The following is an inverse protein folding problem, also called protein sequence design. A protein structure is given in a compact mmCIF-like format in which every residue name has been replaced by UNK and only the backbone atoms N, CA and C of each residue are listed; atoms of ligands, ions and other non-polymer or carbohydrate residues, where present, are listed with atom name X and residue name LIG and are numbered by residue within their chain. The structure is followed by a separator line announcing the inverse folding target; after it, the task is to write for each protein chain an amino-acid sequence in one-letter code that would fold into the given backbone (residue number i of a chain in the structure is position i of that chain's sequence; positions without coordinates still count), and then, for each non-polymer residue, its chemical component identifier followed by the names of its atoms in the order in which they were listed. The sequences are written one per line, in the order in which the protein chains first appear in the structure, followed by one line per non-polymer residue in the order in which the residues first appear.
data_IF_066368563836
#
_entry.id   IF_066368563836
#
_cell.length_a   1.000
_cell.length_b   1.000
_cell.length_c   1.000
_cell.angle_alpha   90.00
_cell.angle_beta   90.00
_cell.angle_gamma   90.00
#
_symmetry.space_group_name_H-M   'P 1'
#
loop_
_entity.id
_entity.type
_entity.pdbx_description
1 polymer ?
#
# COMPACT_ATOMS: atom_id res chain seq x y z
N UNK A 1 -24.70 -30.26 -8.51
CA UNK A 1 -25.54 -29.34 -9.31
C UNK A 1 -23.80 -28.48 -9.84
N UNK A 2 -23.60 -28.56 -11.10
CA UNK A 2 -22.46 -27.99 -11.55
C UNK A 2 -23.01 -26.27 -10.89
N UNK A 3 -22.15 -25.67 -10.29
CA UNK A 3 -22.38 -24.45 -10.16
C UNK A 3 -21.72 -23.84 -11.03
N UNK A 4 -22.83 -22.71 -11.70
CA UNK A 4 -22.71 -21.44 -12.03
C UNK A 4 -21.69 -20.93 -12.33
N UNK A 5 -20.50 -20.68 -12.91
CA UNK A 5 -19.02 -20.03 -13.14
C UNK A 5 -20.02 -18.64 -13.67
N UNK A 6 -20.16 -17.56 -12.86
CA UNK A 6 -20.42 -15.94 -12.71
C UNK A 6 -19.73 -15.61 -13.69
N UNK A 7 -19.51 -15.08 -14.35
CA UNK A 7 -18.48 -14.39 -15.35
C UNK A 7 -18.53 -12.78 -14.57
N UNK A 8 -19.14 -12.23 -13.64
CA UNK A 8 -18.62 -11.08 -13.12
C UNK A 8 -18.22 -11.85 -11.99
N UNK A 9 -18.03 -13.00 -11.60
CA UNK A 9 -17.25 -13.06 -9.90
C UNK A 9 -15.47 -13.21 -10.71
N UNK A 10 -15.73 -14.29 -11.79
CA UNK A 10 -13.91 -14.06 -12.87
C UNK A 10 -13.29 -12.62 -12.79
N UNK A 11 -14.41 -11.69 -13.39
CA UNK A 11 -13.91 -10.14 -13.48
C UNK A 11 -13.16 -9.50 -12.24
N UNK A 12 -13.77 -9.76 -11.23
CA UNK A 12 -13.78 -9.07 -10.04
C UNK A 12 -12.73 -10.34 -10.17
N UNK A 13 -12.56 -10.95 -9.34
CA UNK A 13 -11.21 -11.62 -8.95
C UNK A 13 -10.00 -11.67 -9.96
N UNK A 14 -10.37 -11.11 -11.58
CA UNK A 14 -9.18 -10.85 -12.24
C UNK A 14 -8.52 -9.60 -12.22
N UNK A 15 -9.73 -8.46 -11.92
CA UNK A 15 -9.30 -6.86 -11.34
C UNK A 15 -8.21 -7.27 -10.53
N UNK A 16 -9.21 -8.36 -9.14
CA UNK A 16 -7.67 -7.90 -8.36
C UNK A 16 -6.67 -8.39 -7.76
N UNK A 17 -6.34 -9.74 -9.00
CA UNK A 17 -4.86 -10.13 -9.03
C UNK A 17 -4.63 -8.96 -9.54
N UNK A 18 -4.90 -7.95 -10.58
CA UNK A 18 -4.36 -7.44 -12.00
C UNK A 18 -3.22 -6.23 -10.57
N UNK A 19 -4.64 -5.21 -9.72
CA UNK A 19 -4.52 -4.61 -8.77
C UNK A 19 -2.95 -4.96 -8.14
N UNK A 20 -3.66 -6.59 -7.49
CA UNK A 20 -2.39 -7.16 -6.29
C UNK A 20 -1.18 -6.71 -6.95
N UNK A 21 -0.74 -7.59 -8.00
CA UNK A 21 0.40 -7.74 -9.04
C UNK A 21 0.82 -6.61 -9.18
N UNK A 22 0.18 -5.52 -9.56
CA UNK A 22 1.03 -4.04 -9.94
C UNK A 22 1.45 -3.29 -8.43
N UNK A 23 0.24 -3.75 -7.97
CA UNK A 23 1.06 -2.75 -6.16
C UNK A 23 2.17 -3.22 -5.75
N UNK A 24 1.86 -4.93 -5.34
CA UNK A 24 3.22 -5.56 -4.95
C UNK A 24 4.55 -5.86 -5.90
N UNK A 25 4.36 -5.41 -7.09
CA UNK A 25 5.93 -4.88 -7.78
C UNK A 25 6.20 -3.31 -7.76
N UNK A 26 5.13 -2.55 -7.31
CA UNK A 26 5.42 -1.12 -7.15
C UNK A 26 5.66 -0.85 -5.65
N UNK A 27 5.48 -1.45 -4.74
CA UNK A 27 6.49 -2.18 -3.43
C UNK A 27 7.05 -2.80 -3.44
N UNK A 28 8.08 -3.64 -4.05
CA UNK A 28 9.34 -4.26 -4.23
C UNK A 28 10.15 -3.39 -4.80
N UNK A 29 10.06 -2.02 -5.75
CA UNK A 29 10.85 -1.08 -6.18
C UNK A 29 10.89 -0.07 -5.35
N UNK A 30 10.11 0.23 -4.40
CA UNK A 30 9.69 1.08 -3.47
C UNK A 30 10.82 0.69 -2.20
N UNK A 31 10.77 -0.42 -1.99
CA UNK A 31 11.99 -1.24 -0.86
C UNK A 31 13.88 -1.24 -1.82
N UNK A 32 13.66 -1.36 -3.13
CA UNK A 32 15.33 -1.41 -3.89
C UNK A 32 15.17 0.34 -3.81
N UNK A 33 14.18 0.84 -3.69
CA UNK A 33 14.72 2.57 -4.16
C UNK A 33 15.15 2.67 -2.89
N UNK A 34 14.42 2.42 -1.87
CA UNK A 34 14.77 3.26 0.04
C UNK A 34 16.39 2.06 0.12
N UNK A 35 16.16 1.02 -0.38
CA UNK A 35 17.96 0.50 0.01
C UNK A 35 18.45 0.88 -0.51
N UNK A 36 18.40 1.12 -1.37
CA UNK A 36 20.12 1.88 -2.46
C UNK A 36 20.43 3.16 -2.26
N UNK A 37 19.54 4.10 -1.99
CA UNK A 37 19.49 5.55 -1.48
C UNK A 37 20.40 6.08 -0.38
N UNK A 38 21.28 6.82 -0.57
CA UNK A 38 21.55 7.16 1.14
C UNK A 38 20.97 8.05 1.85
N UNK A 39 21.17 8.30 2.92
CA UNK A 39 20.43 8.95 4.20
C UNK A 39 19.87 10.08 3.80
N UNK A 40 20.73 11.23 2.71
CA UNK A 40 20.34 11.85 2.98
C UNK A 40 18.91 11.90 2.28
N UNK A 41 18.85 11.58 1.41
CA UNK A 41 18.13 11.31 0.01
C UNK A 41 16.42 11.02 0.86
N UNK A 42 17.19 9.86 1.80
CA UNK A 42 15.63 9.38 2.51
C UNK A 42 15.11 10.16 3.47
N UNK A 43 15.73 10.79 4.01
CA UNK A 43 15.45 11.72 4.87
C UNK A 43 14.36 12.51 4.14
N UNK A 44 15.18 13.96 2.89
CA UNK A 44 14.57 14.55 2.17
C UNK A 44 13.06 14.12 1.59
N UNK A 45 13.13 12.74 1.47
CA UNK A 45 12.11 12.10 0.46
C UNK A 45 11.11 10.95 1.59
N UNK A 46 11.19 11.35 2.36
CA UNK A 46 10.22 10.87 3.53
C UNK A 46 8.79 10.54 3.70
N UNK A 47 8.75 11.84 3.11
CA UNK A 47 6.81 12.29 3.12
C UNK A 47 6.74 11.62 2.05
N UNK A 48 7.07 11.75 0.56
CA UNK A 48 6.82 11.29 -0.65
C UNK A 48 7.04 9.48 -0.36
N UNK A 49 7.78 8.83 0.14
CA UNK A 49 8.10 7.57 0.27
C UNK A 49 6.93 7.29 1.12
N UNK A 50 6.40 7.43 2.05
CA UNK A 50 5.65 7.11 3.15
C UNK A 50 4.29 7.44 2.48
N UNK A 51 3.65 8.70 1.86
CA UNK A 51 2.51 8.91 1.03
C UNK A 51 2.45 7.91 0.10
N UNK A 52 3.69 7.17 -1.00
CA UNK A 52 3.03 6.45 -1.48
C UNK A 52 3.08 4.80 -1.56
N UNK A 53 3.64 4.89 -0.01
CA UNK A 53 3.43 3.30 0.70
C UNK A 53 2.21 3.17 1.07
N UNK A 54 1.72 4.38 1.50
CA UNK A 54 0.04 4.31 2.14
C UNK A 54 -0.96 4.05 1.15
N UNK A 55 -0.63 5.09 -0.36
CA UNK A 55 -1.54 4.80 -1.69
C UNK A 55 -1.72 3.35 -1.66
N UNK A 56 -0.57 2.47 -1.83
CA UNK A 56 -0.25 1.06 -2.28
C UNK A 56 -1.00 0.29 -1.63
N UNK A 57 -0.83 0.47 0.12
CA UNK A 57 -1.62 -0.03 0.76
C UNK A 57 -3.06 -0.20 1.07
N UNK A 58 -3.43 0.88 0.69
CA UNK A 58 -4.79 1.27 0.36
C UNK A 58 -5.44 0.57 -1.03
N UNK A 59 -4.69 0.42 -1.79
CA UNK A 59 -5.19 0.19 -3.52
C UNK A 59 -4.90 -1.33 -3.23
N UNK A 60 -3.88 -1.93 -2.58
CA UNK A 60 -4.01 -3.62 -1.96
C UNK A 60 -5.46 -3.88 -0.94
N UNK A 61 -5.63 -3.02 -0.11
CA UNK A 61 -6.68 -3.52 0.82
C UNK A 61 -7.90 -3.64 0.06
N UNK A 62 -8.14 -2.34 -0.92
CA UNK A 62 -9.18 -2.21 -1.97
C UNK A 62 -9.16 -3.36 -3.14
N UNK A 63 -8.25 -4.23 -3.24
CA UNK A 63 -8.19 -5.53 -4.25
C UNK A 63 -8.49 -6.80 -3.33
N UNK A 64 -8.18 -6.86 -2.09
CA UNK A 64 -8.51 -7.79 -1.11
C UNK A 64 -10.35 -7.93 -1.49
N UNK A 65 -10.75 -6.79 -1.28
CA UNK A 65 -12.29 -6.40 -0.61
C UNK A 65 -12.67 -6.55 -2.32
N UNK A 66 -12.42 -6.60 -3.47
CA UNK A 66 -12.94 -7.67 -4.62
C UNK A 66 -12.58 -9.03 -4.82
N UNK A 67 -12.00 -9.58 -3.96
CA UNK A 67 -11.90 -11.11 -3.73
C UNK A 67 -13.20 -11.45 -2.97
N UNK A 68 -14.28 -12.08 -3.79
CA UNK A 68 -15.49 -12.96 -3.15
C UNK A 68 -15.15 -13.90 -2.09
N UNK A 69 -14.81 -13.63 -1.15
CA UNK A 69 -13.91 -14.69 0.25
C UNK A 69 -14.80 -15.68 0.22
N UNK A 70 -15.90 -15.58 0.40
CA UNK A 70 -17.56 -16.48 0.59
C UNK A 70 -17.83 -17.35 -0.27
N UNK A 71 -17.01 -17.29 -1.66
CA UNK A 71 -16.99 -18.00 -2.70
C UNK A 71 -15.77 -18.86 -2.70
N UNK A 72 -14.66 -18.73 -2.28
CA UNK A 72 -13.88 -19.39 -2.55
C UNK A 72 -13.55 -20.60 -1.60
N UNK A 73 -14.26 -20.67 -1.03
CA UNK A 73 -14.43 -22.19 0.26
C UNK A 73 -13.13 -22.03 0.78
N UNK A 74 -13.09 -20.35 1.03
CA UNK A 74 -12.04 -20.41 2.43
C UNK A 74 -12.38 -20.74 3.81
N UNK A 75 -11.37 -21.07 4.61
CA UNK A 75 -11.96 -20.94 6.60
C UNK A 75 -12.18 -19.91 6.11
N UNK A 76 -13.10 -20.07 7.37
CA UNK A 76 -13.56 -18.81 8.48
C UNK A 76 -12.39 -17.76 9.03
N UNK A 77 -11.35 -18.63 9.62
CA UNK A 77 -10.17 -17.90 10.01
C UNK A 77 -9.18 -16.94 8.82
N UNK A 78 -9.27 -17.67 7.84
CA UNK A 78 -8.73 -16.56 6.32
C UNK A 78 -9.66 -15.18 5.86
N UNK A 79 -10.75 -15.70 5.99
CA UNK A 79 -11.74 -14.58 5.84
C UNK A 79 -11.68 -13.18 6.85
N UNK A 80 -11.09 -14.00 8.30
CA UNK A 80 -11.19 -12.67 8.95
C UNK A 80 -9.72 -12.11 9.29
N UNK A 81 -8.70 -13.13 8.54
CA UNK A 81 -7.23 -12.05 8.72
C UNK A 81 -7.00 -11.56 7.45
N UNK A 82 -8.48 -11.55 6.59
CA UNK A 82 -8.32 -10.92 5.19
C UNK A 82 -8.64 -9.25 5.47
N UNK A 83 -9.97 -9.84 6.84
CA UNK A 83 -10.79 -8.36 6.99
C UNK A 83 -9.86 -7.50 7.70
N UNK A 84 -9.06 -7.96 9.02
CA UNK A 84 -8.21 -7.52 9.64
C UNK A 84 -7.14 -6.96 8.70
N UNK A 85 -6.51 -7.09 7.90
CA UNK A 85 -5.30 -7.06 7.05
C UNK A 85 -5.66 -5.84 6.32
N UNK A 86 -7.05 -5.60 6.08
CA UNK A 86 -7.54 -4.24 5.32
C UNK A 86 -7.52 -3.35 6.17
N UNK A 87 -8.02 -3.40 7.31
CA UNK A 87 -8.42 -2.20 8.49
C UNK A 87 -7.20 -2.57 8.66
N UNK A 88 -5.87 -2.57 8.98
CA UNK A 88 -5.00 -2.23 9.30
C UNK A 88 -4.07 -1.41 8.52
N UNK A 89 -4.07 -1.90 7.14
CA UNK A 89 -3.57 -1.58 5.63
C UNK A 89 -4.46 0.10 6.13
N UNK A 90 -5.28 0.35 6.19
CA UNK A 90 -6.42 1.43 5.68
C UNK A 90 -5.65 2.23 6.62
N UNK A 91 -5.98 1.76 8.11
CA UNK A 91 -5.43 3.17 9.22
C UNK A 91 -4.28 2.85 9.73
N UNK A 92 -3.31 2.22 8.96
CA UNK A 92 -1.56 2.66 8.80
C UNK A 92 -1.42 4.08 8.19
N UNK A 93 -1.22 4.72 8.96
CA UNK A 93 -0.57 6.46 8.74
C UNK A 93 0.76 6.34 9.52
N UNK A 94 1.64 7.51 9.14
CA UNK A 94 2.91 7.86 9.30
C UNK A 94 2.48 9.15 10.44
N UNK A 95 2.72 8.75 11.50
CA UNK A 95 2.15 10.08 12.39
C UNK A 95 3.90 10.58 12.60
N UNK A 96 4.13 11.99 11.82
CA UNK A 96 5.15 12.40 12.35
C UNK A 96 4.41 14.07 13.44
N UNK A 97 5.22 14.22 14.59
CA UNK A 97 4.81 15.25 15.36
C UNK A 97 5.26 16.63 14.29
N UNK A 98 4.54 17.90 14.62
CA UNK A 98 4.56 18.99 14.12
C UNK A 98 5.98 19.27 14.27
N UNK A 99 6.88 19.15 15.39
CA UNK A 99 8.33 19.58 15.08
C UNK A 99 8.99 19.08 14.47
N UNK A 100 9.43 17.78 13.97
CA UNK A 100 9.84 16.60 12.87
C UNK A 100 9.81 17.21 11.51
N UNK A 101 8.09 17.93 11.08
CA UNK A 101 7.74 18.40 10.38
C UNK A 101 8.31 19.57 10.08
N UNK A 102 8.31 20.35 10.98
CA UNK A 102 9.07 21.62 10.72
C UNK A 102 10.55 21.55 10.52
N UNK A 103 10.80 20.73 11.41
CA UNK A 103 13.06 20.62 11.06
C UNK A 103 13.02 20.21 9.75
N UNK A 104 12.24 18.85 8.93
CA UNK A 104 12.43 18.61 7.61
C UNK A 104 12.40 20.03 6.59
N UNK A 105 11.14 20.77 7.08
CA UNK A 105 11.22 21.90 6.27
C UNK A 105 11.99 23.03 5.88
N UNK A 106 12.56 23.27 7.25
CA UNK A 106 14.15 23.53 7.38
C UNK A 106 15.19 23.34 6.51
N UNK A 107 15.29 22.15 6.72
CA UNK A 107 16.82 21.29 6.32
C UNK A 107 15.83 21.61 4.78
N UNK A 108 15.23 21.10 4.21
CA UNK A 108 14.52 21.27 2.48
C UNK A 108 14.89 22.89 2.11
N UNK A 109 14.64 23.51 2.57
CA UNK A 109 14.68 25.21 2.19
C UNK A 109 15.86 26.34 2.48
N UNK A 110 16.78 25.02 3.54
CA UNK A 110 17.99 25.93 3.37
C UNK A 110 19.29 25.19 1.82
N UNK A 111 18.60 23.86 1.80
CA UNK A 111 19.79 23.22 0.54
C UNK A 111 19.07 24.01 -0.69
N UNK A 112 17.69 24.50 -0.61
CA UNK A 112 17.66 25.36 -1.91
C UNK A 112 18.05 26.44 -2.08
N UNK A 113 18.07 27.38 -0.69
CA UNK A 113 18.26 28.59 -0.64
C UNK A 113 19.98 28.72 -0.72
N UNK A 114 21.12 27.68 -0.87
CA UNK A 114 22.52 27.36 -1.12
C UNK A 114 22.34 27.23 -2.34
N UNK A 115 21.84 26.72 -3.75
CA UNK A 115 21.73 26.56 -5.28
C UNK A 115 21.13 27.41 -6.37
#
# INVERSE_FOLDING_TARGET
MIGKNNPQKSKSLDSAVQILDREIWASKKLVMECTKRNKVYLLLNCRKIVKRLEGMMREISRALGLIPVASLELSIGISEEIERLCDDMIKAECKATIVEVKILERIESGIQEEC
#
